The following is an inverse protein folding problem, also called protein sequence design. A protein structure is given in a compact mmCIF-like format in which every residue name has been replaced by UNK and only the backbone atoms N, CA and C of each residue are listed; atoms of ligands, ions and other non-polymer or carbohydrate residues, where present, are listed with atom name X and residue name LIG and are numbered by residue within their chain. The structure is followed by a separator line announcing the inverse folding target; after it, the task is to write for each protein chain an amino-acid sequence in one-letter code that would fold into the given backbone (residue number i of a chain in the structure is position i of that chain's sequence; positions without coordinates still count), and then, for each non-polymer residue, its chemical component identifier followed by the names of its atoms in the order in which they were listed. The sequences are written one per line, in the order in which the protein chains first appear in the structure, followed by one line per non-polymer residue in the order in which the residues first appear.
data_IF_387064951581
#
_entry.id   IF_387064951581
#
_cell.length_a   1.000
_cell.length_b   1.000
_cell.length_c   1.000
_cell.angle_alpha   90.00
_cell.angle_beta   90.00
_cell.angle_gamma   90.00
#
_symmetry.space_group_name_H-M   'P 1'
#
loop_
_entity.id
_entity.type
_entity.pdbx_description
1 polymer ?
#
# COMPACT_ATOMS: atom_id res chain seq x y z
N UNK A 1 -4.78 22.63 -7.06
CA UNK A 1 -4.09 22.99 -6.15
C UNK A 1 -4.50 22.99 -4.95
N UNK A 2 -5.34 24.18 -5.15
CA UNK A 2 -5.86 25.12 -3.72
C UNK A 2 -6.65 24.46 -3.07
N UNK A 3 -7.31 23.86 -3.80
CA UNK A 3 -8.62 23.19 -2.69
C UNK A 3 -7.82 21.83 -2.28
N UNK A 4 -6.86 20.98 -2.23
CA UNK A 4 -6.15 20.03 -1.43
C UNK A 4 -5.61 21.11 -0.19
N UNK A 5 -4.96 22.27 -0.42
CA UNK A 5 -4.37 22.82 0.46
C UNK A 5 -4.97 23.11 1.95
N UNK A 6 -6.22 23.06 1.80
CA UNK A 6 -7.13 23.67 2.85
C UNK A 6 -7.07 22.75 3.94
N UNK A 7 -7.15 21.62 3.54
CA UNK A 7 -7.14 20.27 4.25
C UNK A 7 -6.00 19.93 4.82
N UNK A 8 -4.63 20.82 4.76
CA UNK A 8 -3.57 20.56 4.97
C UNK A 8 -3.76 20.63 6.58
N UNK A 9 -4.26 21.48 7.55
CA UNK A 9 -4.09 21.97 8.89
C UNK A 9 -4.52 20.81 9.56
N UNK A 10 -5.38 19.89 8.94
CA UNK A 10 -5.89 18.81 10.01
C UNK A 10 -5.29 17.85 9.71
N UNK A 11 -4.58 17.48 9.04
CA UNK A 11 -3.68 15.91 9.22
C UNK A 11 -2.46 16.50 9.92
N UNK A 12 -1.49 17.33 9.86
CA UNK A 12 -0.23 17.58 10.65
C UNK A 12 -0.69 17.90 12.02
N UNK A 13 -1.89 18.58 12.21
CA UNK A 13 -2.64 18.85 13.58
C UNK A 13 -2.77 17.40 14.44
N UNK A 14 -3.48 16.47 13.54
CA UNK A 14 -3.53 14.83 13.87
C UNK A 14 -2.29 14.12 14.34
N UNK A 15 -1.02 13.90 13.41
CA UNK A 15 -0.29 13.84 13.78
C UNK A 15 0.68 14.14 14.98
N UNK A 16 0.62 15.58 14.82
CA UNK A 16 1.08 16.17 16.77
C UNK A 16 0.33 15.69 17.21
N UNK A 17 -1.13 15.37 17.47
CA UNK A 17 -1.85 15.15 18.47
C UNK A 17 -1.04 13.96 18.97
N UNK A 18 -1.54 13.02 17.74
CA UNK A 18 -0.65 11.35 17.99
C UNK A 18 0.54 11.09 18.37
N UNK A 19 1.43 11.79 18.00
CA UNK A 19 2.91 11.80 18.05
C UNK A 19 3.15 12.53 20.18
N UNK A 20 2.34 13.64 20.07
CA UNK A 20 2.03 13.52 21.68
C UNK A 20 1.42 13.04 22.53
N UNK A 21 0.76 12.26 22.49
CA UNK A 21 -0.44 11.27 22.82
C UNK A 21 0.53 9.72 23.07
N UNK A 22 1.17 9.43 21.76
CA UNK A 22 2.53 8.03 22.10
C UNK A 22 3.92 8.94 22.93
N UNK A 23 3.67 10.16 23.10
CA UNK A 23 5.09 10.05 24.03
C UNK A 23 4.74 10.32 25.51
N UNK A 24 3.68 10.67 26.17
CA UNK A 24 3.11 10.63 27.63
C UNK A 24 2.64 9.42 27.77
N UNK A 25 1.95 8.34 26.93
CA UNK A 25 1.33 6.85 27.00
C UNK A 25 3.52 6.27 27.66
N UNK A 26 4.60 6.53 27.09
CA UNK A 26 5.80 5.92 27.56
C UNK A 26 6.08 4.74 27.02
N UNK A 27 4.96 4.06 26.99
CA UNK A 27 5.19 2.21 26.12
C UNK A 27 5.11 2.21 24.66
N UNK A 28 5.35 3.34 24.05
CA UNK A 28 4.85 3.43 22.57
C UNK A 28 6.74 3.49 22.11
N UNK A 29 6.43 2.22 21.81
CA UNK A 29 8.20 2.26 20.95
C UNK A 29 7.99 2.44 19.28
N UNK A 30 7.20 1.93 18.78
CA UNK A 30 6.84 2.40 16.99
C UNK A 30 5.93 2.84 16.55
N UNK A 31 5.47 3.77 16.15
CA UNK A 31 4.21 4.26 15.57
C UNK A 31 4.11 3.59 13.79
N UNK A 32 3.26 3.21 13.58
CA UNK A 32 2.91 2.60 11.83
C UNK A 32 1.71 3.39 11.50
N UNK A 33 1.95 4.00 10.12
CA UNK A 33 0.81 4.53 9.57
C UNK A 33 0.87 4.06 8.47
N UNK A 34 -0.12 3.19 8.39
CA UNK A 34 -0.81 2.70 6.79
C UNK A 34 -1.61 3.54 5.43
N UNK A 35 -0.36 4.69 5.34
CA UNK A 35 -1.24 5.30 4.50
C UNK A 35 -0.83 5.12 2.77
N UNK A 36 -2.08 5.02 2.10
CA UNK A 36 -1.48 4.80 0.26
C UNK A 36 -1.52 6.27 -0.36
N UNK A 37 -1.56 7.44 0.53
CA UNK A 37 -1.51 8.71 -0.30
C UNK A 37 -0.02 9.46 0.33
N UNK A 38 0.57 9.90 -0.92
CA UNK A 38 1.50 10.21 -0.29
C UNK A 38 1.52 11.78 0.04
N UNK A 39 0.22 12.43 0.45
CA UNK A 39 0.18 13.65 1.16
C UNK A 39 0.25 13.35 2.73
N UNK A 40 -0.01 12.14 3.09
CA UNK A 40 0.29 11.37 3.96
C UNK A 40 1.65 11.37 5.11
N UNK A 41 2.56 10.93 3.89
CA UNK A 41 3.99 11.31 3.93
C UNK A 41 4.50 12.89 3.95
N UNK A 42 3.89 13.59 3.32
CA UNK A 42 4.83 15.42 3.00
C UNK A 42 3.92 15.86 4.14
N UNK A 43 3.08 16.00 4.48
CA UNK A 43 2.27 16.86 5.37
C UNK A 43 2.96 16.32 7.14
N UNK A 44 3.51 15.01 7.40
CA UNK A 44 4.02 15.16 8.61
C UNK A 44 4.89 16.06 9.16
N UNK A 45 4.58 16.79 10.57
CA UNK A 45 5.44 17.59 11.03
C UNK A 45 6.54 17.53 10.77
N UNK A 46 7.53 18.33 10.19
CA UNK A 46 9.06 18.62 10.13
C UNK A 46 9.93 18.78 11.54
N UNK A 47 9.20 19.03 12.60
CA UNK A 47 9.29 19.76 14.12
C UNK A 47 9.58 18.47 14.74
N UNK A 48 9.03 17.42 14.27
CA UNK A 48 9.29 16.28 15.29
C UNK A 48 10.68 15.92 15.26
N UNK A 49 11.02 14.93 16.40
CA UNK A 49 12.21 14.51 16.63
C UNK A 49 11.91 13.02 16.05
N UNK A 50 10.41 12.67 15.87
CA UNK A 50 10.37 11.49 15.33
C UNK A 50 11.39 10.78 14.26
N UNK A 51 11.97 9.77 14.15
CA UNK A 51 12.41 9.38 12.69
C UNK A 51 11.81 8.83 11.65
N UNK A 52 11.30 9.12 10.98
CA UNK A 52 10.34 8.71 9.94
C UNK A 52 11.26 7.45 9.04
N UNK A 53 10.68 6.22 8.86
CA UNK A 53 11.24 5.21 8.21
C UNK A 53 10.11 5.07 7.06
N UNK A 54 10.10 5.01 5.96
CA UNK A 54 9.20 4.52 5.39
C UNK A 54 9.14 3.09 4.21
N UNK A 55 8.25 2.48 4.67
CA UNK A 55 8.38 0.96 4.19
C UNK A 55 7.29 1.40 2.63
N UNK A 56 7.81 1.36 1.50
CA UNK A 56 7.22 1.64 0.43
C UNK A 56 6.45 0.32 -0.21
N UNK A 57 5.61 0.22 -0.36
CA UNK A 57 4.87 -1.42 -0.25
C UNK A 57 4.50 -1.17 -2.10
N UNK A 58 5.10 -2.17 -2.66
CA UNK A 58 4.25 -2.37 -4.16
C UNK A 58 3.61 -3.57 -4.45
N UNK A 59 2.29 -3.78 -5.55
CA UNK A 59 1.83 -4.56 -5.67
C UNK A 59 2.12 -4.72 -7.27
N UNK A 60 2.04 -6.15 -7.47
CA UNK A 60 2.18 -6.55 -9.00
C UNK A 60 0.88 -5.85 -9.58
N UNK A 61 1.04 -5.19 -10.93
CA UNK A 61 0.12 -4.27 -11.77
C UNK A 61 -0.99 -4.92 -12.34
N UNK A 62 -0.75 -6.73 -12.17
CA UNK A 62 -1.65 -7.18 -12.99
C UNK A 62 -2.82 -7.55 -11.43
N UNK A 63 -2.33 -7.33 -10.50
CA UNK A 63 -2.60 -8.17 -9.23
C UNK A 63 -3.51 -6.91 -8.63
N UNK A 64 -3.02 -5.67 -9.06
CA UNK A 64 -3.61 -4.17 -8.37
C UNK A 64 -4.98 -4.30 -9.60
N UNK A 65 -4.40 -4.12 -10.60
CA UNK A 65 -5.55 -4.12 -11.65
C UNK A 65 -6.83 -4.85 -11.54
N UNK A 66 -6.88 -6.54 -11.23
CA UNK A 66 -7.92 -7.12 -10.60
C UNK A 66 -8.77 -6.61 -9.60
N UNK A 67 -7.75 -6.08 -8.36
CA UNK A 67 -8.37 -5.83 -7.04
C UNK A 67 -9.29 -4.32 -7.80
N UNK A 68 -8.78 -3.45 -8.59
CA UNK A 68 -9.13 -2.12 -9.04
C UNK A 68 -10.92 -2.49 -10.29
N UNK A 69 -10.44 -3.37 -10.75
CA UNK A 69 -11.46 -3.79 -11.45
C UNK A 69 -12.71 -4.54 -10.98
N UNK A 70 -12.77 -4.99 -9.66
CA UNK A 70 -13.44 -5.56 -8.91
C UNK A 70 -14.22 -4.40 -8.05
N UNK A 71 -13.60 -3.76 -7.20
CA UNK A 71 -14.00 -2.11 -7.18
C UNK A 71 -14.78 -1.85 -7.92
N UNK A 72 -14.22 -1.16 -9.11
CA UNK A 72 -15.36 -1.04 -10.04
C UNK A 72 -16.55 -1.48 -10.41
N UNK A 73 -16.58 -2.79 -10.68
CA UNK A 73 -17.66 -3.47 -10.97
C UNK A 73 -18.41 -3.36 -9.42
N UNK A 74 -18.34 -3.50 -8.25
CA UNK A 74 -19.11 -3.36 -7.34
C UNK A 74 -19.91 -2.24 -6.93
N UNK A 75 -18.99 -0.55 -7.67
CA UNK A 75 -19.68 0.06 -7.23
C UNK A 75 -20.70 0.58 -8.71
N UNK A 76 -20.68 -0.13 -9.68
CA UNK A 76 -21.93 -0.12 -10.88
C UNK A 76 -22.56 -1.15 -10.48
N UNK A 77 -22.70 -1.93 -9.91
CA UNK A 77 -23.86 -3.08 -9.72
C UNK A 77 -25.13 -2.87 -9.86
N UNK A 78 -25.70 -1.33 -9.94
CA UNK A 78 -26.77 -0.14 -10.13
C UNK A 78 -27.52 -0.59 -11.62
N UNK A 79 -27.45 -2.12 -12.30
CA UNK A 79 -28.11 -2.74 -13.08
C UNK A 79 -27.75 -2.28 -14.54
N UNK A 80 -27.37 -1.53 -14.64
CA UNK A 80 -28.01 -0.78 -16.17
C UNK A 80 -26.96 -0.25 -17.09
N UNK A 81 -25.98 -1.48 -17.25
CA UNK A 81 -25.04 -1.69 -18.23
C UNK A 81 -24.08 -2.38 -18.58
N UNK A 82 -25.40 -3.77 -19.42
CA UNK A 82 -24.32 -5.15 -19.78
C UNK A 82 -24.10 -4.82 -20.93
N UNK A 83 -24.67 -3.60 -21.91
CA UNK A 83 -23.92 -3.56 -23.27
C UNK A 83 -22.30 -2.81 -23.65
N UNK A 84 -21.95 -2.02 -22.97
CA UNK A 84 -20.98 -1.52 -22.73
C UNK A 84 -19.89 -2.13 -22.15
N UNK A 85 -19.94 -3.08 -21.65
CA UNK A 85 -18.88 -3.78 -21.00
C UNK A 85 -17.72 -3.97 -21.57
N UNK A 86 -17.50 -3.95 -22.99
CA UNK A 86 -16.10 -4.27 -23.30
C UNK A 86 -15.31 -2.56 -23.64
N UNK A 87 -16.21 -1.71 -24.16
CA UNK A 87 -15.08 -0.19 -24.26
C UNK A 87 -15.11 0.32 -22.80
N UNK A 88 -15.94 -0.21 -21.76
CA UNK A 88 -15.70 0.31 -20.33
C UNK A 88 -14.42 -0.31 -19.51
N UNK A 89 -14.38 -1.93 -20.01
CA UNK A 89 -13.60 -2.48 -19.69
C UNK A 89 -11.97 -1.81 -20.18
N UNK A 90 -11.81 -1.37 -21.37
CA UNK A 90 -10.46 -1.08 -21.76
C UNK A 90 -10.11 0.04 -21.16
N UNK A 91 -11.28 0.84 -20.85
CA UNK A 91 -11.13 2.58 -20.38
C UNK A 91 -10.61 1.94 -18.76
N UNK A 92 -10.80 1.21 -18.22
CA UNK A 92 -10.70 1.09 -16.99
C UNK A 92 -9.52 0.08 -16.70
N UNK A 93 -9.22 -0.21 -17.62
CA UNK A 93 -7.59 -1.12 -17.50
C UNK A 93 -6.39 0.07 -17.68
N UNK A 94 -6.97 1.19 -18.99
CA UNK A 94 -6.12 2.06 -19.25
C UNK A 94 -5.85 2.79 -17.80
N UNK A 95 -7.00 3.05 -17.30
CA UNK A 95 -7.06 4.20 -15.70
C UNK A 95 -5.96 3.18 -14.69
N UNK A 96 -6.52 2.27 -14.66
CA UNK A 96 -5.82 1.15 -13.50
C UNK A 96 -4.27 1.30 -13.27
N UNK A 97 -3.93 1.20 -15.10
CA UNK A 97 -2.40 1.10 -15.53
C UNK A 97 -1.43 2.45 -15.35
N UNK A 98 -2.30 3.25 -15.76
CA UNK A 98 -1.75 4.82 -15.56
C UNK A 98 -1.65 5.08 -14.30
N UNK A 99 -2.92 4.92 -13.53
CA UNK A 99 -2.94 5.29 -12.06
C UNK A 99 -1.52 4.35 -11.44
N UNK A 100 -1.60 3.16 -11.82
CA UNK A 100 -0.65 2.41 -10.94
C UNK A 100 0.91 3.39 -11.18
N UNK A 101 1.11 3.12 -12.39
CA UNK A 101 2.61 3.99 -13.39
C UNK A 101 2.55 5.21 -12.28
N UNK A 102 1.65 5.74 -12.60
CA UNK A 102 1.73 7.67 -11.99
C UNK A 102 1.32 7.59 -10.61
N UNK A 103 0.82 6.79 -9.80
CA UNK A 103 1.01 6.92 -8.54
C UNK A 103 2.84 5.92 -7.93
N UNK A 104 3.24 5.25 -8.46
CA UNK A 104 3.93 4.92 -7.71
C UNK A 104 5.37 5.61 -8.40
N UNK A 105 5.47 5.95 -9.21
CA UNK A 105 6.43 7.01 -10.11
C UNK A 105 6.03 8.59 -8.76
N UNK A 106 5.43 8.83 -8.73
CA UNK A 106 4.97 10.25 -7.95
C UNK A 106 5.64 9.98 -6.40
N UNK A 107 5.26 8.78 -6.03
CA UNK A 107 5.82 8.05 -4.27
C UNK A 107 7.34 7.87 -4.99
N UNK A 108 7.96 7.14 -5.73
CA UNK A 108 9.83 6.86 -5.96
C UNK A 108 10.22 7.97 -6.11
N UNK A 109 9.62 9.31 -6.84
CA UNK A 109 10.35 10.61 -6.98
C UNK A 109 10.11 11.14 -5.70
N UNK A 110 9.30 11.54 -4.94
CA UNK A 110 8.87 12.32 -3.79
C UNK A 110 9.86 11.55 -2.60
N UNK A 111 10.36 9.98 -2.62
CA UNK A 111 11.30 9.33 -1.63
C UNK A 111 12.69 9.74 -1.65
N UNK A 112 12.86 9.87 -3.17
CA UNK A 112 14.10 10.03 -4.06
C UNK A 112 14.70 11.69 -3.83
N UNK A 113 13.75 12.03 -3.92
CA UNK A 113 14.29 13.79 -4.07
C UNK A 113 13.60 14.11 -3.05
N UNK A 114 13.01 14.22 -1.53
CA UNK A 114 12.73 14.37 -0.32
C UNK A 114 13.49 13.91 0.81
N UNK A 115 14.87 13.04 0.48
CA UNK A 115 15.78 12.59 1.33
C UNK A 115 15.07 11.43 2.17
N UNK A 116 13.80 11.10 2.36
CA UNK A 116 13.60 10.12 3.23
C UNK A 116 14.22 8.59 2.93
N UNK A 117 14.25 8.04 4.08
CA UNK A 117 14.93 7.36 4.59
C UNK A 117 13.55 6.16 3.88
N UNK A 118 13.75 5.02 2.97
CA UNK A 118 13.07 4.13 2.77
C UNK A 118 13.29 2.38 2.16
N UNK A 119 12.23 1.96 2.55
CA UNK A 119 13.17 0.22 1.78
C UNK A 119 11.58 0.11 0.68
N UNK A 120 11.91 -0.63 -0.45
CA UNK A 120 11.08 -0.94 -1.23
C UNK A 120 10.53 -2.90 -0.88
N UNK A 121 9.27 -2.61 -0.95
CA UNK A 121 8.87 -3.55 -0.80
C UNK A 121 7.59 -4.41 -1.67
N UNK A 122 7.80 -5.49 -2.32
CA UNK A 122 6.60 -6.07 -2.60
C UNK A 122 5.67 -6.19 -2.25
N UNK A 123 4.46 -6.48 -2.08
CA UNK A 123 3.18 -7.06 -2.16
C UNK A 123 3.23 -8.68 -1.68
N UNK A 124 3.87 -9.25 -3.14
CA UNK A 124 3.80 -10.67 -3.21
C UNK A 124 5.23 -10.88 -2.41
N UNK A 125 6.65 -10.71 -2.55
CA UNK A 125 7.44 -10.45 -1.89
C UNK A 125 6.68 -10.94 -0.28
N UNK A 126 6.33 -10.14 0.26
CA UNK A 126 5.56 -9.56 1.68
C UNK A 126 4.90 -11.18 2.03
N UNK A 127 4.12 -11.53 1.50
CA UNK A 127 3.05 -12.46 1.33
C UNK A 127 3.27 -13.82 0.77
N UNK A 128 4.61 -13.88 0.22
CA UNK A 128 5.07 -15.33 -0.57
C UNK A 128 5.99 -15.92 0.01
N UNK A 129 7.18 -14.66 0.59
CA UNK A 129 8.52 -14.77 1.19
C UNK A 129 8.45 -14.31 2.33
N UNK A 130 7.60 -14.44 3.46
CA UNK A 130 7.02 -14.18 4.51
C UNK A 130 8.90 -13.94 5.51
N UNK A 131 9.30 -14.82 5.67
CA UNK A 131 10.81 -15.01 6.17
C UNK A 131 11.58 -13.83 6.36
N UNK A 132 11.48 -14.16 4.37
CA UNK A 132 12.53 -12.80 3.72
C UNK A 132 12.28 -11.90 4.16
N UNK A 133 11.10 -11.10 3.45
CA UNK A 133 10.52 -9.64 4.31
C UNK A 133 10.90 -9.23 5.51
N UNK A 134 10.25 -10.15 6.49
CA UNK A 134 10.42 -10.24 7.44
C UNK A 134 11.72 -9.76 8.52
N UNK A 135 12.74 -10.44 7.69
CA UNK A 135 13.97 -9.92 7.98
C UNK A 135 14.76 -8.65 7.45
N UNK A 136 13.85 -8.53 6.18
CA UNK A 136 14.50 -7.58 5.61
C UNK A 136 14.01 -6.10 6.06
N UNK A 137 12.69 -6.17 6.56
CA UNK A 137 12.07 -5.30 7.59
C UNK A 137 12.79 -5.38 9.23
N UNK A 138 13.31 -6.19 9.64
CA UNK A 138 13.89 -5.90 11.38
C UNK A 138 15.05 -5.77 10.44
N UNK A 139 15.76 -5.88 9.70
CA UNK A 139 16.91 -4.93 9.37
C UNK A 139 17.17 -3.13 9.41
N UNK A 140 15.84 -2.99 8.29
CA UNK A 140 15.16 -1.86 7.94
C UNK A 140 15.38 -0.97 9.00
N UNK A 141 14.20 -1.32 10.55
CA UNK A 141 13.41 -0.86 11.21
C UNK A 141 14.56 -0.71 12.65
N UNK A 142 15.62 -1.80 12.64
CA UNK A 142 16.04 -2.17 13.97
C UNK A 142 15.72 -2.70 15.26
N UNK A 143 14.19 -3.14 14.61
CA UNK A 143 13.50 -4.12 15.52
C UNK A 143 13.51 -5.52 15.04
N UNK A 144 13.06 -6.35 15.79
CA UNK A 144 12.46 -7.37 15.46
C UNK A 144 10.55 -7.61 14.87
N UNK A 145 10.85 -8.20 12.95
CA UNK A 145 9.64 -8.31 12.86
C UNK A 145 9.05 -9.76 12.50
N UNK A 146 8.12 -10.02 13.25
CA UNK A 146 7.74 -11.49 13.02
C UNK A 146 6.32 -11.03 12.25
N UNK A 147 6.40 -11.17 10.99
CA UNK A 147 5.44 -11.37 9.86
C UNK A 147 4.41 -12.90 10.25
N UNK A 148 4.80 -14.01 10.74
CA UNK A 148 4.12 -15.15 10.63
C UNK A 148 3.45 -15.24 12.23
N UNK A 149 3.34 -14.37 13.06
CA UNK A 149 2.47 -13.82 14.46
C UNK A 149 1.72 -12.95 14.18
N UNK A 150 1.47 -12.22 12.82
CA UNK A 150 0.73 -10.86 12.39
C UNK A 150 -0.48 -11.37 12.94
N UNK A 151 -1.01 -10.19 13.94
CA UNK A 151 -2.94 -10.28 14.00
C UNK A 151 -2.69 -11.10 15.71
N UNK A 152 -1.88 -11.89 16.43
CA UNK A 152 -1.97 -12.66 17.72
C UNK A 152 -1.59 -12.35 18.90
N UNK A 153 -1.04 -10.73 18.48
CA UNK A 153 -0.58 -9.66 20.17
C UNK A 153 -1.83 -8.63 20.12
N UNK A 154 -3.13 -8.91 21.03
CA UNK A 154 -3.96 -8.15 21.04
C UNK A 154 -3.69 -6.71 22.11
N UNK A 155 -2.64 -7.40 22.84
CA UNK A 155 -2.32 -6.29 23.99
C UNK A 155 -0.33 -5.47 23.48
N UNK A 156 -0.37 -5.84 22.18
CA UNK A 156 0.93 -5.00 22.00
C UNK A 156 0.56 -3.84 20.47
N UNK A 157 -1.11 -3.85 20.42
CA UNK A 157 -0.94 -3.18 19.01
C UNK A 157 -2.30 -2.41 19.41
N UNK A 158 -1.82 -0.95 19.65
CA UNK A 158 -2.86 -0.08 19.23
C UNK A 158 -3.26 0.49 18.28
N UNK A 159 -4.74 -0.23 17.45
CA UNK A 159 -4.96 0.21 15.97
C UNK A 159 -6.17 1.13 16.17
N UNK A 160 -5.88 1.99 15.70
CA UNK A 160 -6.91 3.30 15.90
C UNK A 160 -7.60 3.22 14.86
N UNK A 161 -7.09 2.78 13.20
CA UNK A 161 -7.98 2.66 12.27
C UNK A 161 -7.27 1.70 11.13
N UNK A 162 -7.83 1.09 10.47
CA UNK A 162 -7.40 0.00 9.40
C UNK A 162 -8.64 -0.60 8.74
N UNK A 163 -7.69 -1.67 8.05
CA UNK A 163 -8.56 -2.63 6.90
C UNK A 163 -10.17 -3.44 7.99
N UNK A 164 -10.75 -3.02 7.35
CA UNK A 164 -12.64 -3.38 7.62
C UNK A 164 -12.58 -5.16 8.55
N UNK A 165 -11.54 -5.31 7.97
CA UNK A 165 -11.54 -7.02 8.11
C UNK A 165 -10.39 -7.17 9.54
N UNK A 166 -9.98 -5.97 10.04
CA UNK A 166 -9.21 -6.66 11.53
C UNK A 166 -9.66 -6.95 12.67
N UNK A 167 -10.87 -6.84 12.39
CA UNK A 167 -11.57 -7.49 13.80
C UNK A 167 -12.24 -9.05 13.68
N UNK A 168 -11.84 -9.50 12.58
CA UNK A 168 -11.90 -10.97 12.38
C UNK A 168 -11.01 -12.06 12.54
N UNK A 169 -10.63 -12.23 13.46
CA UNK A 169 -9.58 -13.02 14.30
C UNK A 169 -9.06 -14.19 13.28
N UNK A 170 -10.18 -15.08 12.68
CA UNK A 170 -10.08 -16.38 11.38
C UNK A 170 -9.20 -15.78 10.02
N UNK A 171 -9.49 -14.04 10.04
CA UNK A 171 -8.91 -13.66 8.96
C UNK A 171 -7.31 -12.41 9.03
N UNK A 172 -7.32 -12.31 10.26
CA UNK A 172 -6.34 -11.07 10.87
C UNK A 172 -5.20 -11.93 11.14
N UNK A 173 -5.39 -13.25 11.47
CA UNK A 173 -4.05 -14.02 11.83
C UNK A 173 -3.45 -14.79 11.43
N UNK A 174 -3.22 -14.21 10.07
CA UNK A 174 -1.98 -14.91 8.95
C UNK A 174 -2.47 -13.75 7.52
N UNK A 175 -1.14 -13.67 7.07
CA UNK A 175 -0.97 -12.76 5.68
C UNK A 175 -1.82 -14.45 4.51
N UNK A 176 -2.66 -13.77 3.81
CA UNK A 176 -2.70 -14.37 3.02
C UNK A 176 -2.68 -14.12 1.46
N UNK A 177 -2.33 -14.67 0.70
CA UNK A 177 -2.31 -14.20 -0.43
C UNK A 177 -3.63 -14.59 -1.62
N UNK A 178 -4.07 -13.27 -2.18
CA UNK A 178 -5.11 -13.84 -3.20
C UNK A 178 -5.09 -14.05 -4.25
N UNK A 179 -4.87 -15.40 -4.42
CA UNK A 179 -4.27 -15.78 -6.17
C UNK A 179 -5.21 -16.06 -6.90
N UNK A 180 -6.47 -15.82 -6.69
CA UNK A 180 -7.55 -16.26 -7.92
C UNK A 180 -7.65 -15.15 -9.09
N UNK A 181 -6.93 -13.98 -8.81
CA UNK A 181 -6.25 -13.17 -10.14
C UNK A 181 -5.45 -13.83 -11.18
N UNK A 182 -4.88 -14.90 -10.89
CA UNK A 182 -3.42 -15.30 -11.62
C UNK A 182 -4.51 -16.36 -12.44
N UNK A 183 -5.72 -16.30 -12.08
CA UNK A 183 -6.74 -17.47 -13.31
C UNK A 183 -7.65 -16.49 -13.89
N UNK A 184 -7.45 -15.70 -13.37
CA UNK A 184 -8.56 -14.63 -13.83
C UNK A 184 -8.48 -14.27 -15.73
N UNK A 185 -9.25 -14.76 -16.50
CA UNK A 185 -9.15 -14.77 -17.98
C UNK A 185 -8.55 -13.35 -18.54
N UNK A 186 -9.09 -12.76 -17.79
CA UNK A 186 -8.62 -11.37 -19.16
C UNK A 186 -6.98 -10.90 -18.13
N UNK A 187 -6.67 -11.50 -17.24
CA UNK A 187 -4.86 -11.36 -16.72
C UNK A 187 -4.50 -11.87 -17.65
N UNK A 188 -4.93 -13.29 -17.92
CA UNK A 188 -4.09 -13.91 -18.71
C UNK A 188 -4.03 -13.66 -20.64
N UNK A 189 -5.25 -13.16 -21.05
CA UNK A 189 -5.68 -12.60 -22.25
C UNK A 189 -4.50 -11.57 -22.62
N UNK A 190 -4.65 -10.60 -21.37
CA UNK A 190 -4.03 -9.32 -21.60
C UNK A 190 -2.23 -9.09 -20.63
N UNK A 191 -1.53 -10.05 -20.53
CA UNK A 191 -0.55 -10.40 -19.69
C UNK A 191 0.34 -9.23 -20.76
N UNK A 192 0.62 -9.36 -21.99
CA UNK A 192 1.13 -8.54 -23.01
C UNK A 192 1.17 -6.78 -22.81
N UNK A 193 -0.11 -6.54 -22.37
CA UNK A 193 -0.28 -5.22 -21.64
C UNK A 193 -0.03 -5.00 -20.60
N UNK A 194 0.73 -5.91 -19.88
CA UNK A 194 1.05 -5.08 -18.48
C UNK A 194 2.60 -5.53 -18.30
N UNK A 195 3.61 -5.97 -19.78
CA UNK A 195 4.99 -6.02 -19.81
C UNK A 195 5.37 -4.61 -19.87
N UNK A 196 5.28 -3.74 -20.30
CA UNK A 196 5.51 -2.71 -20.10
C UNK A 196 5.66 -1.68 -18.71
N UNK A 197 5.11 -2.59 -18.10
CA UNK A 197 4.87 -1.77 -16.34
C UNK A 197 5.25 -2.69 -15.18
N UNK A 198 5.62 -3.81 -15.91
CA UNK A 198 6.27 -5.12 -15.20
C UNK A 198 7.58 -4.76 -15.37
N UNK A 199 8.26 -4.16 -16.76
CA UNK A 199 9.50 -4.25 -16.95
C UNK A 199 9.86 -2.85 -16.20
N UNK A 200 9.26 -1.49 -16.21
CA UNK A 200 9.52 -0.38 -15.72
C UNK A 200 10.04 -0.80 -14.33
N UNK A 201 8.93 -1.70 -13.53
CA UNK A 201 9.01 -2.26 -12.12
C UNK A 201 10.29 -2.83 -11.46
N UNK A 202 10.17 -3.54 -12.50
CA UNK A 202 11.87 -4.52 -12.26
C UNK A 202 13.35 -3.59 -12.50
N UNK A 203 13.05 -2.37 -13.86
CA UNK A 203 14.15 -1.84 -13.71
C UNK A 203 13.99 -0.60 -12.63
N UNK A 204 13.26 -0.53 -12.29
CA UNK A 204 13.23 0.47 -10.41
C UNK A 204 13.25 0.21 -9.44
N UNK A 205 13.56 -1.89 -9.51
CA UNK A 205 13.61 -2.01 -7.81
C UNK A 205 12.35 -2.35 -7.12
N UNK A 206 10.80 -1.82 -7.85
CA UNK A 206 10.07 -2.18 -7.10
C UNK A 206 8.99 -3.43 -7.37
N UNK A 207 9.20 -4.04 -8.25
CA UNK A 207 8.88 -5.39 -8.05
C UNK A 207 10.49 -6.20 -8.29
N UNK A 208 10.30 -7.60 -8.04
CA UNK A 208 11.16 -8.65 -8.53
C UNK A 208 11.62 -8.13 -9.79
N UNK A 209 13.12 -8.83 -10.16
CA UNK A 209 13.58 -8.90 -11.44
C UNK A 209 12.73 -10.38 -11.85
N UNK A 210 11.82 -10.24 -13.08
CA UNK A 210 11.82 -11.44 -13.93
C UNK A 210 12.45 -11.57 -15.19
#
# INVERSE_FOLDING_TARGET
ADAELRQSGDLAHGYRLLYGAARETGDVHLLVDSSKRLRALLQRPPDTEVEARVVFLVKDPRGYFVSHYRKWLRSRNNGRLKFRLGLAFLTELAVALVSWWYGNRKILRALRTGGFSYIVLSYEELVLETARAGARLADYLGTPVDLDSFGNNPGQLHILRGNALRHDPDRSSRLTYDYRWFYDPWVRRLGFAFRPLLRWGARRGLLPRV
#
